data_IF_535989130643
#
_entry.id   IF_535989130643
#
_cell.length_a   1.000
_cell.length_b   1.000
_cell.length_c   1.000
_cell.angle_alpha   90.00
_cell.angle_beta   90.00
_cell.angle_gamma   90.00
#
_symmetry.space_group_name_H-M   'P 1'
#
loop_
_entity.id
_entity.type
_entity.pdbx_description
1 polymer ?
#
# COMPACT_ATOMS: atom_id res chain seq x y z
N UNK A 1 -1.04 1.04 -4.26
CA UNK A 1 -1.81 1.13 -2.68
C UNK A 1 -3.14 0.92 -2.71
N UNK A 2 -3.50 0.18 -2.58
CA UNK A 2 -4.69 -0.33 -2.31
C UNK A 2 -5.47 -0.71 -0.73
N UNK A 3 -4.48 -1.13 -0.31
CA UNK A 3 -5.01 -1.97 1.29
C UNK A 3 -4.05 -1.01 2.12
N UNK A 4 -4.08 0.49 1.80
CA UNK A 4 -4.00 1.22 3.36
C UNK A 4 -5.54 2.23 3.75
N UNK A 5 -5.28 2.31 4.60
CA UNK A 5 -6.27 2.66 5.90
C UNK A 5 -6.72 3.85 5.07
N UNK A 6 -7.89 4.64 3.83
CA UNK A 6 -7.43 5.93 3.93
C UNK A 6 -9.04 6.51 4.57
N UNK A 7 -8.53 7.69 5.14
CA UNK A 7 -9.71 8.55 5.46
C UNK A 7 -9.67 10.19 5.38
N UNK A 8 -10.81 10.84 5.53
CA UNK A 8 -10.30 12.58 5.12
C UNK A 8 -9.85 13.15 6.32
N UNK A 9 -8.76 13.88 6.29
CA UNK A 9 -7.97 14.53 7.21
C UNK A 9 -8.78 14.92 7.99
N UNK A 10 -9.49 15.27 7.85
CA UNK A 10 -10.88 16.56 9.11
C UNK A 10 -11.84 15.56 9.65
N UNK A 11 -11.64 14.19 9.50
CA UNK A 11 -12.33 13.27 10.08
C UNK A 11 -11.21 12.45 11.03
N UNK A 12 -11.57 13.14 12.06
CA UNK A 12 -10.63 12.74 13.48
C UNK A 12 -11.18 11.67 14.39
N UNK A 13 -12.10 11.40 14.52
CA UNK A 13 -13.13 10.70 14.96
C UNK A 13 -12.92 9.08 14.02
N UNK A 14 -13.09 8.86 12.61
CA UNK A 14 -12.97 7.76 11.66
C UNK A 14 -11.68 7.56 12.14
N UNK A 15 -10.60 8.55 11.97
CA UNK A 15 -9.64 8.24 12.51
C UNK A 15 -8.91 7.65 13.49
N UNK A 16 -9.40 7.84 14.69
CA UNK A 16 -9.51 7.33 15.78
C UNK A 16 -10.14 5.67 15.68
N UNK A 17 -11.49 5.38 14.88
CA UNK A 17 -11.78 4.25 15.06
C UNK A 17 -10.93 3.38 14.17
N UNK A 18 -10.50 4.36 13.31
CA UNK A 18 -9.41 2.78 12.43
C UNK A 18 -8.61 2.51 13.03
N UNK A 19 -7.59 3.74 13.79
CA UNK A 19 -6.18 2.91 14.99
C UNK A 19 -6.77 1.94 15.89
N UNK A 20 -8.00 2.34 16.44
CA UNK A 20 -8.48 1.62 17.25
C UNK A 20 -9.05 0.00 16.86
N UNK A 21 -9.14 0.20 16.06
CA UNK A 21 -9.86 -1.18 15.21
C UNK A 21 -8.79 -2.01 14.82
N UNK A 22 -7.84 -1.76 13.63
CA UNK A 22 -6.71 -1.80 13.76
C UNK A 22 -5.87 -2.25 14.91
N UNK A 23 -5.96 -1.69 15.89
CA UNK A 23 -5.35 -2.72 17.29
C UNK A 23 -5.87 -3.97 18.26
N UNK A 24 -7.15 -3.44 18.08
CA UNK A 24 -8.28 -4.91 18.55
C UNK A 24 -8.38 -5.99 17.43
N UNK A 25 -7.93 -5.69 16.50
CA UNK A 25 -8.64 -7.24 15.04
C UNK A 25 -7.37 -7.25 14.85
N UNK A 26 -6.41 -8.45 15.62
CA UNK A 26 -4.79 -9.08 14.89
C UNK A 26 -5.09 -9.44 13.69
N UNK A 27 -5.66 -10.28 13.24
CA UNK A 27 -6.11 -11.29 12.07
C UNK A 27 -6.03 -9.91 11.02
N UNK A 28 -7.23 -9.01 11.01
CA UNK A 28 -7.09 -7.99 9.91
C UNK A 28 -5.67 -7.06 9.90
N UNK A 29 -5.42 -7.06 10.56
CA UNK A 29 -4.04 -6.31 10.82
C UNK A 29 -3.02 -7.45 9.72
N UNK A 30 -3.10 -8.29 10.14
CA UNK A 30 -1.98 -9.34 9.68
C UNK A 30 -2.33 -9.53 7.88
N UNK A 31 -3.30 -9.46 7.74
CA UNK A 31 -3.76 -9.93 6.40
C UNK A 31 -3.59 -8.16 5.64
N UNK A 32 -3.69 -7.26 6.43
CA UNK A 32 -3.29 -5.85 5.82
C UNK A 32 -1.89 -5.81 5.69
N UNK A 33 -1.25 -6.01 6.29
CA UNK A 33 0.53 -6.56 6.52
C UNK A 33 0.77 -6.90 4.91
N UNK A 34 0.24 -8.50 4.80
CA UNK A 34 0.26 -9.27 3.42
C UNK A 34 0.63 -8.86 2.18
N UNK A 35 -0.84 -8.18 2.32
CA UNK A 35 -1.46 -7.24 1.11
C UNK A 35 -0.76 -5.92 0.28
N UNK A 36 -0.25 -5.42 2.12
CA UNK A 36 1.13 -4.08 1.10
C UNK A 36 2.37 -4.60 1.22
N UNK A 37 2.47 -5.68 1.62
CA UNK A 37 4.13 -6.45 1.10
C UNK A 37 4.23 -7.13 -0.10
N UNK A 38 2.51 -7.21 -0.81
CA UNK A 38 2.79 -7.73 -2.12
C UNK A 38 2.97 -6.72 -2.99
N UNK A 39 2.02 -5.05 -2.34
CA UNK A 39 2.05 -3.95 -3.41
C UNK A 39 2.99 -3.09 -3.18
N UNK A 40 4.27 -3.50 -2.09
CA UNK A 40 6.00 -3.06 -1.92
C UNK A 40 6.45 -3.48 -2.86
N UNK A 41 6.19 -4.69 -2.75
CA UNK A 41 7.10 -5.82 -4.28
C UNK A 41 7.22 -5.36 -5.57
N UNK A 42 5.64 -4.52 -5.91
CA UNK A 42 5.46 -3.62 -6.92
C UNK A 42 5.67 -2.55 -7.39
N UNK A 43 5.73 -1.93 -6.33
CA UNK A 43 6.07 -0.65 -6.18
C UNK A 43 7.89 -0.27 -5.94
N UNK A 44 8.90 -1.64 -5.79
CA UNK A 44 9.88 -1.36 -5.59
C UNK A 44 10.36 -0.41 -7.10
N UNK A 45 11.59 0.57 -6.61
CA UNK A 45 12.75 1.16 -7.67
C UNK A 45 12.72 -0.03 -8.78
N UNK A 46 13.27 -0.71 -8.74
CA UNK A 46 14.20 -1.87 -9.58
C UNK A 46 13.07 -2.09 -10.95
N UNK A 47 11.35 -2.81 -9.64
CA UNK A 47 10.55 -2.64 -10.64
C UNK A 47 10.30 -1.97 -11.87
N UNK A 48 10.31 -0.29 -11.32
CA UNK A 48 10.09 0.96 -12.64
C UNK A 48 11.39 0.89 -13.28
N UNK A 49 13.11 0.60 -13.00
CA UNK A 49 13.52 1.20 -13.22
C UNK A 49 14.07 -0.30 -14.67
N UNK A 50 14.04 -2.03 -14.29
CA UNK A 50 13.40 -2.62 -15.13
C UNK A 50 12.45 -2.01 -16.63
N UNK A 51 11.59 -1.85 -16.03
CA UNK A 51 10.34 -1.12 -17.20
C UNK A 51 10.53 -0.05 -17.98
N UNK A 52 11.03 0.68 -17.24
CA UNK A 52 11.82 2.31 -17.88
C UNK A 52 12.84 1.17 -19.16
N UNK A 53 13.50 0.64 -18.96
CA UNK A 53 14.59 0.22 -19.91
C UNK A 53 14.03 -0.23 -20.95
N UNK A 54 12.84 -1.64 -20.29
CA UNK A 54 12.07 -2.07 -21.39
C UNK A 54 11.53 -1.39 -22.68
N UNK A 55 11.01 0.18 -21.70
CA UNK A 55 10.02 0.55 -22.92
C UNK A 55 11.25 1.41 -23.95
N UNK A 56 12.52 2.13 -23.32
CA UNK A 56 13.56 2.44 -24.06
C UNK A 56 14.05 1.73 -25.24
N UNK A 57 14.77 0.64 -24.81
CA UNK A 57 15.12 -0.52 -25.67
C UNK A 57 14.30 -0.70 -26.55
N UNK A 58 12.53 -0.70 -26.40
CA UNK A 58 11.22 -1.34 -27.90
C UNK A 58 11.30 -0.05 -28.32
N UNK A 59 11.66 1.35 -28.12
CA UNK A 59 11.47 2.67 -29.44
C UNK A 59 12.82 2.81 -30.18
N UNK A 60 13.86 2.39 -29.56
CA UNK A 60 15.30 1.88 -30.50
C UNK A 60 15.69 1.12 -30.93
#
# INVERSE_FOLDING_TARGET
>A
IHHSLKFDFWDVDRLADLIINGLIHEEMRLDMIEMARSELERLRWEAAAQRTEQVYNAVV
#
